data_IF_591885346252
#
_entry.id   IF_591885346252
#
_cell.length_a   1.000
_cell.length_b   1.000
_cell.length_c   1.000
_cell.angle_alpha   90.00
_cell.angle_beta   90.00
_cell.angle_gamma   90.00
#
_symmetry.space_group_name_H-M   'P 1'
#
loop_
_entity.id
_entity.type
_entity.pdbx_description
1 polymer ?
#
# COMPACT_ATOMS: atom_id res chain seq x y z
N UNK A 1 -16.59 6.09 2.52
CA UNK A 1 -16.54 7.61 1.41
C UNK A 1 -16.14 8.88 2.41
N UNK A 2 -16.62 8.95 3.36
CA UNK A 2 -16.02 10.35 4.03
C UNK A 2 -14.55 10.01 4.93
N UNK A 3 -14.42 8.84 5.22
CA UNK A 3 -13.02 8.69 5.58
C UNK A 3 -12.17 8.51 4.76
N UNK A 4 -12.07 7.93 3.47
CA UNK A 4 -11.43 7.81 2.35
C UNK A 4 -11.10 9.27 1.83
N UNK A 5 -12.30 9.92 1.66
CA UNK A 5 -11.59 11.40 1.42
C UNK A 5 -10.90 12.03 2.25
N UNK A 6 -11.11 12.33 3.65
CA UNK A 6 -10.56 12.85 4.82
C UNK A 6 -9.34 12.33 5.04
N UNK A 7 -8.57 10.70 4.65
CA UNK A 7 -7.39 10.38 4.32
C UNK A 7 -6.59 11.16 3.12
N UNK A 8 -7.54 11.08 1.85
CA UNK A 8 -6.96 11.39 0.71
C UNK A 8 -6.67 12.96 0.97
N UNK A 9 -7.12 14.10 1.58
CA UNK A 9 -7.20 15.08 1.65
C UNK A 9 -6.12 15.25 2.91
N UNK A 10 -5.39 14.66 3.83
CA UNK A 10 -4.45 14.93 4.89
C UNK A 10 -3.22 14.65 3.85
N UNK A 11 -2.98 13.48 3.28
CA UNK A 11 -2.03 13.10 2.37
C UNK A 11 -1.84 14.54 1.33
N UNK A 12 -2.55 14.96 0.34
CA UNK A 12 -2.42 16.12 -0.30
C UNK A 12 -1.96 17.35 -0.27
N UNK A 13 -2.60 17.79 1.73
CA UNK A 13 -1.82 18.66 2.25
C UNK A 13 -0.32 18.70 2.27
N UNK A 14 0.68 17.31 2.17
CA UNK A 14 1.42 17.36 2.83
C UNK A 14 2.67 17.29 1.47
N UNK A 15 1.77 17.16 0.75
CA UNK A 15 2.65 17.65 -0.98
C UNK A 15 2.74 19.09 -1.51
N UNK A 16 1.11 19.70 -0.82
CA UNK A 16 1.31 21.07 -0.90
C UNK A 16 1.96 21.91 -0.51
N UNK A 17 1.92 21.50 1.28
CA UNK A 17 3.41 21.93 1.52
C UNK A 17 5.07 21.94 1.35
N UNK A 18 5.43 20.98 1.00
CA UNK A 18 6.77 20.57 -0.10
C UNK A 18 6.67 21.51 -1.54
N UNK A 19 5.59 21.65 -2.03
CA UNK A 19 5.61 22.45 -3.30
C UNK A 19 5.76 23.95 -3.01
N UNK A 20 5.38 24.45 -1.34
CA UNK A 20 5.28 26.07 -1.59
C UNK A 20 6.43 26.29 -0.54
N UNK A 21 7.47 25.05 0.30
CA UNK A 21 8.41 25.70 1.04
C UNK A 21 9.48 25.94 0.62
N UNK A 22 9.89 27.20 0.79
CA UNK A 22 10.61 28.24 0.06
C UNK A 22 12.21 28.39 1.24
N UNK A 23 12.63 27.20 1.51
CA UNK A 23 14.25 26.87 2.17
C UNK A 23 14.62 25.43 2.18
N UNK A 24 15.56 25.13 2.60
CA UNK A 24 16.00 23.35 3.01
C UNK A 24 15.58 23.50 4.34
N UNK A 25 15.90 24.00 5.09
CA UNK A 25 14.66 24.10 6.70
C UNK A 25 13.32 23.47 6.55
N UNK A 26 12.47 24.46 5.68
CA UNK A 26 11.20 24.19 5.63
C UNK A 26 11.00 23.15 4.85
N UNK A 27 11.46 22.67 3.85
CA UNK A 27 11.38 21.76 3.14
C UNK A 27 11.73 20.32 4.10
N UNK A 28 12.47 20.25 4.67
CA UNK A 28 13.08 18.94 5.92
C UNK A 28 11.79 19.02 6.82
N UNK A 29 11.41 20.01 7.52
CA UNK A 29 10.26 19.92 7.94
C UNK A 29 9.07 19.04 7.90
N UNK A 30 8.06 19.96 6.54
CA UNK A 30 7.46 19.30 5.45
C UNK A 30 7.76 18.08 5.06
N UNK A 31 9.14 17.86 4.93
CA UNK A 31 9.24 16.37 4.34
C UNK A 31 8.88 15.23 6.10
N UNK A 32 9.61 15.63 6.78
CA UNK A 32 9.53 14.65 7.97
C UNK A 32 8.32 14.61 8.83
N UNK A 33 7.19 15.73 8.84
CA UNK A 33 5.84 15.40 9.02
C UNK A 33 5.27 14.80 8.41
N UNK A 34 5.22 15.25 7.23
CA UNK A 34 4.71 14.10 5.91
C UNK A 34 4.74 12.48 6.19
N UNK A 35 6.46 12.24 6.61
CA UNK A 35 6.24 10.46 6.72
C UNK A 35 6.02 10.29 7.85
N UNK A 36 5.96 11.36 9.32
CA UNK A 36 5.00 10.77 10.48
C UNK A 36 3.48 10.60 10.66
N UNK A 37 2.88 11.07 9.35
CA UNK A 37 1.66 10.99 9.34
C UNK A 37 1.29 10.19 8.28
N UNK A 38 1.97 9.84 7.74
CA UNK A 38 2.12 8.31 6.60
C UNK A 38 2.02 7.40 7.53
N UNK A 39 2.84 7.42 8.36
CA UNK A 39 3.67 6.53 9.80
C UNK A 39 1.82 6.17 10.26
N UNK A 40 1.78 7.48 10.64
CA UNK A 40 0.12 6.98 11.12
C UNK A 40 -0.76 6.27 10.53
N UNK A 41 -1.53 7.29 10.00
CA UNK A 41 -2.19 6.44 8.41
C UNK A 41 -2.29 4.92 8.33
N UNK A 42 -1.02 4.81 7.77
CA UNK A 42 -0.98 3.36 7.73
C UNK A 42 -0.64 2.15 9.00
N UNK A 43 -0.63 2.52 10.33
CA UNK A 43 -0.71 2.17 11.45
C UNK A 43 -2.25 1.66 11.47
N UNK A 44 -3.08 3.17 11.58
CA UNK A 44 -4.43 2.98 11.60
C UNK A 44 -5.07 2.24 10.45
N UNK A 45 -4.77 2.04 9.06
CA UNK A 45 -4.98 1.41 8.53
C UNK A 45 -4.89 -0.12 8.42
N UNK A 46 -3.63 -0.78 8.73
CA UNK A 46 -3.79 -1.68 8.97
C UNK A 46 -4.45 -2.75 10.03
N UNK A 47 -4.42 -1.75 11.22
CA UNK A 47 -5.32 -1.93 12.25
C UNK A 47 -6.57 -2.01 11.86
N UNK A 48 -7.09 -1.31 11.29
CA UNK A 48 -8.74 -1.20 10.71
C UNK A 48 -8.88 -2.46 10.13
N UNK A 49 -8.06 -2.75 9.18
CA UNK A 49 -7.62 -4.09 8.27
C UNK A 49 -8.32 -5.44 9.01
N UNK A 50 -7.09 -5.47 9.66
CA UNK A 50 -7.31 -6.50 10.65
C UNK A 50 -8.18 -6.88 11.71
N UNK A 51 -8.60 -5.69 12.54
CA UNK A 51 -9.81 -5.60 12.96
C UNK A 51 -11.43 -6.18 11.88
N UNK A 52 -10.96 -5.52 11.15
CA UNK A 52 -12.36 -5.72 9.71
C UNK A 52 -12.17 -7.69 9.66
N UNK A 53 -11.08 -7.56 9.15
CA UNK A 53 -10.86 -9.24 8.79
C UNK A 53 -11.09 -10.17 10.16
N UNK A 54 -10.77 -9.73 11.43
CA UNK A 54 -11.38 -10.96 12.62
C UNK A 54 -12.64 -10.44 12.66
N UNK A 55 -13.23 -9.24 13.10
CA UNK A 55 -14.80 -9.12 13.07
C UNK A 55 -15.64 -10.01 11.71
N UNK A 56 -14.67 -10.00 10.79
CA UNK A 56 -15.34 -10.82 9.82
C UNK A 56 -15.35 -12.35 9.09
N UNK A 57 -14.31 -12.86 10.16
CA UNK A 57 -14.59 -14.59 10.55
C UNK A 57 -15.31 -14.85 11.81
N UNK A 58 -15.42 -13.89 12.31
CA UNK A 58 -16.80 -14.51 14.18
C UNK A 58 -17.85 -14.37 13.62
N UNK A 59 -18.48 -13.20 12.77
CA UNK A 59 -19.65 -13.00 12.33
C UNK A 59 -20.14 -14.10 11.29
N UNK A 60 -19.01 -13.87 10.33
CA UNK A 60 -19.18 -14.98 8.84
C UNK A 60 -18.21 -16.03 8.76
N UNK A 61 -18.33 -17.72 9.91
CA UNK A 61 -17.14 -18.40 9.86
C UNK A 61 -17.55 -18.85 8.24
N UNK A 62 -17.94 -19.14 7.54
CA UNK A 62 -18.45 -19.74 6.02
C UNK A 62 -17.32 -18.79 5.20
N UNK A 63 -17.32 -18.23 5.55
CA UNK A 63 -16.73 -16.73 4.46
C UNK A 63 -14.81 -17.15 4.35
N UNK A 64 -14.80 -18.05 5.21
CA UNK A 64 -12.81 -18.03 5.86
C UNK A 64 -12.55 -18.79 4.96
N UNK A 65 -13.26 -19.93 3.78
CA UNK A 65 -12.64 -20.33 2.57
C UNK A 65 -12.43 -19.29 1.79
N UNK A 66 -12.94 -18.25 1.80
CA UNK A 66 -12.41 -17.17 0.23
C UNK A 66 -11.78 -16.32 1.00
N UNK A 67 -11.86 -16.55 2.23
CA UNK A 67 -10.70 -14.83 3.31
C UNK A 67 -9.13 -15.76 2.92
N UNK A 68 -8.79 -17.00 3.24
CA UNK A 68 -7.95 -18.10 3.36
C UNK A 68 -7.55 -18.13 1.76
N UNK A 69 -8.43 -18.23 0.61
CA UNK A 69 -7.79 -18.03 -0.97
C UNK A 69 -7.36 -16.26 -1.17
N UNK A 70 -7.99 -15.61 -0.47
CA UNK A 70 -7.30 -13.92 -0.55
C UNK A 70 -5.71 -14.25 0.11
N UNK A 71 -5.46 -14.49 0.93
CA UNK A 71 -4.49 -14.51 1.65
C UNK A 71 -3.31 -15.22 1.07
N UNK A 72 -3.95 -16.48 0.60
CA UNK A 72 -2.86 -17.22 -0.16
C UNK A 72 -2.45 -16.49 -1.50
N UNK A 73 -3.40 -15.84 -2.17
CA UNK A 73 -2.84 -15.35 -3.34
C UNK A 73 -1.97 -13.88 -2.92
N UNK A 74 -2.87 -13.33 -1.48
CA UNK A 74 -1.24 -12.14 -1.55
C UNK A 74 -0.12 -12.98 -0.97
N UNK A 75 -0.03 -13.71 -0.75
CA UNK A 75 1.23 -14.68 -0.33
C UNK A 75 1.92 -14.91 -1.26
N UNK A 76 1.13 -15.16 -2.48
CA UNK A 76 1.65 -15.60 -3.72
C UNK A 76 2.53 -14.24 -4.41
N UNK A 77 1.90 -13.55 -4.49
CA UNK A 77 2.27 -11.74 -5.24
C UNK A 77 3.78 -11.53 -3.81
N UNK A 78 3.62 -11.69 -2.78
CA UNK A 78 4.64 -11.68 -1.74
C UNK A 78 5.80 -12.33 -2.29
N UNK A 79 5.65 -13.36 -2.60
CA UNK A 79 6.82 -14.62 -3.09
C UNK A 79 7.31 -14.15 -4.39
N UNK A 80 6.62 -14.12 -5.49
CA UNK A 80 7.09 -13.74 -6.52
C UNK A 80 7.71 -11.95 -6.46
N UNK A 81 7.21 -11.19 -5.79
CA UNK A 81 7.85 -9.81 -5.68
C UNK A 81 8.93 -10.24 -4.97
N UNK A 82 9.31 -10.98 -4.09
CA UNK A 82 10.38 -10.95 -2.82
C UNK A 82 11.76 -12.13 -4.24
N UNK A 83 11.23 -12.76 -4.86
CA UNK A 83 12.23 -13.66 -6.11
C UNK A 83 12.34 -12.19 -7.39
N UNK A 84 11.86 -11.66 -7.53
CA UNK A 84 11.95 -10.10 -8.76
C UNK A 84 12.67 -9.02 -8.21
N UNK A 85 12.75 -9.28 -6.35
CA UNK A 85 13.55 -7.70 -5.53
C UNK A 85 14.78 -8.13 -6.20
N UNK A 86 15.34 -6.85 -6.15
CA UNK A 86 17.12 -6.51 -6.84
C UNK A 86 17.45 -5.30 -5.67
N UNK A 87 17.59 -5.59 -4.51
CA UNK A 87 18.23 -4.31 -3.80
C UNK A 87 19.28 -3.57 -4.27
N UNK A 88 20.17 -4.19 -5.29
CA UNK A 88 21.22 -3.44 -5.74
C UNK A 88 21.05 -2.12 -6.37
N UNK A 89 19.74 -2.37 -6.90
CA UNK A 89 19.00 -0.63 -7.39
C UNK A 89 18.47 0.28 -6.69
N UNK A 90 19.29 0.14 -4.97
CA UNK A 90 19.13 1.24 -3.86
C UNK A 90 20.20 1.35 -3.45
N UNK A 91 21.12 0.44 -3.19
CA UNK A 91 22.41 0.98 -3.02
C UNK A 91 23.12 2.53 -3.15
N UNK A 92 22.90 3.33 -3.86
CA UNK A 92 22.64 4.71 -3.31
C UNK A 92 22.28 5.68 -2.42
N UNK A 93 21.25 4.99 -1.86
CA UNK A 93 20.61 5.01 -0.79
C UNK A 93 21.02 4.53 0.49
N UNK A 94 21.41 5.42 1.60
CA UNK A 94 22.32 4.28 2.50
C UNK A 94 21.37 3.89 3.62
N UNK A 95 20.55 3.18 3.27
CA UNK A 95 19.80 2.11 3.78
C UNK A 95 20.07 1.34 4.59
N UNK A 96 20.09 1.35 5.83
CA UNK A 96 19.92 0.40 6.84
C UNK A 96 19.97 -1.00 7.15
N UNK A 97 20.04 -1.84 7.36
CA UNK A 97 19.33 -3.42 7.86
C UNK A 97 18.77 -3.89 6.83
N UNK A 98 19.07 -4.14 5.74
CA UNK A 98 18.11 -4.88 4.62
C UNK A 98 16.79 -4.12 4.11
N UNK A 99 16.65 -2.93 4.84
CA UNK A 99 15.25 -1.97 4.09
C UNK A 99 15.52 -1.70 2.22
N UNK A 100 16.63 -1.99 1.69
CA UNK A 100 16.73 -1.83 0.14
C UNK A 100 15.87 -3.00 -0.29
N UNK A 101 16.13 -4.25 0.25
CA UNK A 101 15.19 -5.39 0.23
C UNK A 101 13.90 -5.25 0.39
N UNK A 102 13.46 -4.75 1.39
CA UNK A 102 12.01 -4.64 1.69
C UNK A 102 11.45 -3.55 0.40
N UNK A 103 12.38 -2.27 0.20
CA UNK A 103 11.59 -1.40 -0.22
C UNK A 103 11.77 -2.18 -1.73
N UNK A 104 12.68 -2.79 -2.24
CA UNK A 104 12.26 -3.37 -3.80
C UNK A 104 11.28 -4.07 -4.23
N UNK A 105 11.25 -5.18 -2.67
CA UNK A 105 9.56 -6.15 -2.48
C UNK A 105 8.61 -5.51 -2.61
N UNK A 106 8.68 -4.22 -2.01
CA UNK A 106 7.32 -3.43 -1.86
C UNK A 106 7.01 -2.60 -3.32
N UNK A 107 7.82 -2.44 -3.96
CA UNK A 107 7.47 -1.79 -4.89
C UNK A 107 7.46 -2.51 -6.19
N UNK A 108 7.82 -4.03 -6.08
CA UNK A 108 7.41 -5.20 -7.12
C UNK A 108 5.80 -5.41 -6.99
N UNK A 109 5.84 -5.51 -5.22
CA UNK A 109 3.96 -6.08 -5.02
C UNK A 109 3.25 -4.92 -5.49
N UNK A 110 3.59 -3.38 -5.28
CA UNK A 110 3.11 -2.39 -5.43
C UNK A 110 2.21 -2.39 -7.04
N UNK A 111 3.31 -2.85 -8.15
CA UNK A 111 3.00 -2.69 -9.58
C UNK A 111 2.36 -4.08 -9.91
N UNK A 112 2.68 -5.56 -9.57
CA UNK A 112 1.81 -6.61 -9.71
C UNK A 112 0.59 -6.24 -9.59
N UNK A 113 0.07 -6.10 -7.70
CA UNK A 113 -1.08 -5.68 -7.75
C UNK A 113 -2.12 -4.41 -8.73
N UNK A 114 -0.87 -3.96 -8.71
CA UNK A 114 -1.74 -2.57 -9.70
C UNK A 114 -2.12 -3.46 -11.11
N UNK A 115 -1.59 -4.04 -11.75
CA UNK A 115 -1.27 -4.42 -12.80
C UNK A 115 -2.63 -5.57 -12.81
N UNK A 116 -2.52 -6.43 -12.05
CA UNK A 116 -3.36 -7.15 -11.69
C UNK A 116 -5.25 -6.09 -11.01
N UNK A 117 -5.11 -5.87 -10.52
CA UNK A 117 -6.07 -4.71 -10.57
C UNK A 117 -6.91 -4.17 -11.62
N UNK A 118 -5.63 -3.48 -12.84
CA UNK A 118 -6.08 -3.10 -13.83
C UNK A 118 -7.01 -3.96 -14.81
N UNK A 119 -6.28 -5.34 -15.15
CA UNK A 119 -6.50 -6.52 -15.61
C UNK A 119 -8.09 -7.05 -14.78
N UNK A 120 -8.50 -7.04 -13.68
CA UNK A 120 -9.81 -7.15 -12.86
C UNK A 120 -10.79 -6.21 -13.57
N UNK A 121 -10.12 -5.07 -13.59
CA UNK A 121 -11.06 -3.71 -13.58
C UNK A 121 -12.00 -3.94 -15.26
N UNK A 122 -10.50 -4.18 -16.50
CA UNK A 122 -11.20 -4.43 -17.55
C UNK A 122 -12.04 -5.70 -18.00
N UNK A 123 -11.24 -7.00 -16.89
CA UNK A 123 -12.60 -8.22 -16.88
C UNK A 123 -14.01 -8.22 -16.76
N UNK A 124 -13.81 -7.50 -15.15
CA UNK A 124 -15.20 -7.18 -14.78
C UNK A 124 -15.92 -5.82 -15.81
N UNK A 125 -15.54 -5.25 -16.50
CA UNK A 125 -16.16 -4.42 -17.45
C UNK A 125 -16.65 -5.08 -18.50
N UNK A 126 -15.70 -5.72 -19.08
CA UNK A 126 -15.88 -6.86 -20.29
C UNK A 126 -17.41 -7.80 -20.07
N UNK A 127 -16.87 -8.41 -19.22
CA UNK A 127 -17.85 -10.01 -18.68
C UNK A 127 -19.55 -9.17 -18.42
N UNK A 128 -19.14 -8.17 -17.96
CA UNK A 128 -20.65 -6.98 -17.22
C UNK A 128 -21.65 -6.81 -18.92
N UNK A 129 -20.85 -6.58 -19.87
CA UNK A 129 -21.25 -6.04 -21.46
C UNK A 129 -21.47 -7.96 -21.75
N UNK A 130 -20.68 -8.77 -21.91
CA UNK A 130 -21.26 -10.19 -22.18
C UNK A 130 -22.27 -11.13 -21.96
N UNK A 131 -22.28 -10.93 -20.78
CA UNK A 131 -23.38 -11.74 -19.52
C UNK A 131 -24.41 -10.86 -19.24
#
# INVERSE_FOLDING_TARGET
MITSLVLGALGTIFVILVGFADGDEELTSAVDNGLVVTGIVLGVAVLGALGSFVNGLVVNPKGIKNALIGIAALALVVLVAWLMADPSAYAKYDLEGGMATFVAVGLNMFFITALLTLLTVVYSGVARILK
#
